data_IF_573128544468
#
_entry.id   IF_573128544468
#
_cell.length_a   1.000
_cell.length_b   1.000
_cell.length_c   1.000
_cell.angle_alpha   90.00
_cell.angle_beta   90.00
_cell.angle_gamma   90.00
#
_symmetry.space_group_name_H-M   'P 1'
#
loop_
_entity.id
_entity.type
_entity.pdbx_description
1 polymer ?
#
# COMPACT_ATOMS: atom_id res chain seq x y z
N UNK A 1 30.49 -18.04 11.31
CA UNK A 1 29.29 -18.13 12.35
C UNK A 1 27.90 -17.55 11.60
N UNK A 2 27.11 -19.00 11.73
CA UNK A 2 25.73 -18.45 10.66
C UNK A 2 24.94 -18.26 11.77
N UNK A 3 24.63 -16.98 11.73
CA UNK A 3 23.96 -16.33 12.88
C UNK A 3 22.57 -17.01 11.92
N UNK A 4 21.60 -18.09 12.60
CA UNK A 4 20.65 -18.25 12.44
C UNK A 4 19.49 -17.33 13.16
N UNK A 5 19.28 -16.32 12.71
CA UNK A 5 18.33 -15.50 13.14
C UNK A 5 16.55 -16.13 13.51
N UNK A 6 16.71 -16.36 14.96
CA UNK A 6 15.43 -16.76 15.39
C UNK A 6 14.14 -15.85 14.76
N UNK A 7 12.91 -16.37 14.57
CA UNK A 7 12.01 -15.42 14.29
C UNK A 7 10.64 -15.93 14.68
N UNK A 8 9.70 -15.11 14.90
CA UNK A 8 8.29 -15.69 15.11
C UNK A 8 7.44 -14.89 14.04
N UNK A 9 5.94 -15.28 13.95
CA UNK A 9 5.51 -14.60 12.61
C UNK A 9 3.54 -15.08 13.73
N UNK A 10 3.46 -13.36 13.33
CA UNK A 10 1.83 -13.72 14.45
C UNK A 10 1.09 -12.67 13.34
N UNK A 11 -0.27 -13.02 13.71
CA UNK A 11 -1.02 -11.67 12.60
C UNK A 11 -1.75 -10.90 13.74
N UNK A 12 -2.29 -9.46 13.69
CA UNK A 12 -2.85 -8.63 14.54
C UNK A 12 -3.86 -8.13 13.49
N UNK A 13 -5.49 -7.97 14.29
CA UNK A 13 -6.22 -7.91 13.79
C UNK A 13 -6.72 -6.30 14.77
N UNK A 14 -6.93 -5.27 13.69
CA UNK A 14 -7.04 -4.13 14.67
C UNK A 14 -8.90 -3.88 14.91
N UNK A 15 -9.21 -3.46 15.72
CA UNK A 15 -10.96 -2.95 16.35
C UNK A 15 -10.40 -1.53 16.13
N UNK A 16 -10.99 -0.75 15.11
CA UNK A 16 -11.02 0.80 15.19
C UNK A 16 -9.61 1.16 15.10
N UNK A 17 -8.58 1.52 16.32
CA UNK A 17 -7.63 1.91 16.16
C UNK A 17 -6.36 1.14 17.49
N UNK A 18 -6.82 0.07 18.00
CA UNK A 18 -6.54 -0.82 18.86
C UNK A 18 -6.64 -2.22 18.70
N UNK A 19 -5.15 -2.50 19.15
CA UNK A 19 -5.17 -4.33 18.58
C UNK A 19 -6.59 -5.16 18.96
N UNK A 20 -7.63 -5.69 18.37
CA UNK A 20 -8.80 -6.15 19.14
C UNK A 20 -8.23 -8.04 18.70
N UNK A 21 -7.41 -8.59 18.45
CA UNK A 21 -6.95 -10.03 18.45
C UNK A 21 -5.60 -10.11 17.87
N UNK A 22 -4.88 -11.00 18.54
CA UNK A 22 -4.02 -11.11 18.13
C UNK A 22 -3.85 -13.03 18.41
N UNK A 23 -3.24 -13.40 17.04
CA UNK A 23 -2.81 -14.83 16.35
C UNK A 23 -1.46 -15.14 15.73
N UNK A 24 -1.25 -16.42 16.08
CA UNK A 24 0.14 -17.06 15.52
C UNK A 24 -0.54 -17.56 14.04
N UNK A 25 0.30 -17.22 13.15
CA UNK A 25 0.26 -16.92 11.38
C UNK A 25 0.04 -18.71 11.29
N UNK A 26 0.10 -19.84 12.00
CA UNK A 26 -0.70 -20.88 11.83
C UNK A 26 -2.23 -20.80 12.26
N UNK A 27 -2.36 -20.25 13.17
CA UNK A 27 -3.99 -20.20 13.59
C UNK A 27 -4.47 -19.18 12.92
N UNK A 28 -3.97 -18.29 11.83
CA UNK A 28 -4.48 -17.40 10.87
C UNK A 28 -4.86 -18.12 9.24
N UNK A 29 -3.91 -19.46 9.10
CA UNK A 29 -3.94 -20.27 7.53
C UNK A 29 -5.19 -21.64 8.61
N UNK A 30 -5.08 -21.38 9.53
CA UNK A 30 -6.61 -22.31 9.83
C UNK A 30 -7.38 -21.45 9.51
N UNK A 31 -7.54 -20.43 9.62
CA UNK A 31 -8.62 -19.29 9.62
C UNK A 31 -8.53 -19.41 8.00
N UNK A 32 -8.14 -19.32 7.31
CA UNK A 32 -7.93 -19.28 5.75
C UNK A 32 -8.51 -20.20 5.07
N UNK A 33 -8.48 -21.65 5.56
CA UNK A 33 -8.56 -22.92 5.29
C UNK A 33 -10.23 -23.22 6.00
N UNK A 34 -10.62 -22.43 6.59
CA UNK A 34 -12.34 -22.82 7.00
C UNK A 34 -12.28 -23.40 8.21
N UNK A 35 -11.24 -24.01 8.99
CA UNK A 35 -11.10 -24.49 10.57
C UNK A 35 -11.05 -23.55 11.46
N UNK A 36 -10.81 -22.30 11.30
CA UNK A 36 -11.01 -21.04 12.49
C UNK A 36 -12.35 -20.68 12.09
N UNK A 37 -12.74 -19.60 12.93
CA UNK A 37 -13.97 -18.80 12.79
C UNK A 37 -13.45 -17.20 13.55
N UNK A 38 -14.21 -16.11 12.97
CA UNK A 38 -13.91 -15.26 13.80
C UNK A 38 -15.42 -14.28 14.21
N UNK A 39 -15.65 -14.75 14.89
CA UNK A 39 -17.24 -14.64 15.34
C UNK A 39 -17.04 -13.20 15.35
N UNK A 40 -16.02 -12.66 16.35
CA UNK A 40 -16.49 -11.25 16.82
C UNK A 40 -16.09 -10.38 15.72
N UNK A 41 -15.96 -10.76 14.20
CA UNK A 41 -15.86 -9.78 13.37
C UNK A 41 -16.72 -10.13 12.27
N UNK A 42 -18.03 -10.86 12.64
CA UNK A 42 -18.88 -11.18 11.37
C UNK A 42 -19.59 -10.40 10.89
N UNK A 43 -19.44 -10.93 9.61
CA UNK A 43 -20.18 -9.63 8.47
C UNK A 43 -19.29 -8.35 8.37
N UNK A 44 -18.17 -7.94 8.68
CA UNK A 44 -17.25 -7.02 9.24
C UNK A 44 -16.19 -7.43 8.09
N UNK A 45 -15.46 -6.16 7.99
CA UNK A 45 -14.22 -6.04 6.57
C UNK A 45 -13.22 -5.53 8.05
N UNK A 46 -12.66 -6.37 8.25
CA UNK A 46 -11.27 -6.48 9.41
C UNK A 46 -9.82 -5.72 9.00
N UNK A 47 -8.79 -5.09 9.98
CA UNK A 47 -7.73 -5.01 8.94
C UNK A 47 -6.64 -5.51 9.93
N UNK A 48 -5.86 -6.27 9.47
CA UNK A 48 -5.66 -7.41 9.36
C UNK A 48 -3.90 -6.44 9.65
N UNK A 49 -2.68 -7.25 10.23
CA UNK A 49 -1.55 -6.51 10.38
C UNK A 49 -0.71 -8.52 10.29
N UNK A 50 -0.36 -8.53 9.46
CA UNK A 50 1.16 -9.96 9.20
C UNK A 50 2.38 -9.09 9.84
N UNK A 51 2.81 -9.41 11.17
CA UNK A 51 4.36 -9.38 11.67
C UNK A 51 5.40 -10.49 11.50
N UNK A 52 6.49 -10.11 11.27
CA UNK A 52 7.33 -10.97 12.12
C UNK A 52 8.29 -10.33 12.74
N UNK A 53 8.80 -10.91 13.85
CA UNK A 53 9.35 -10.71 15.15
C UNK A 53 10.70 -11.40 15.09
N UNK A 54 11.33 -10.83 15.00
CA UNK A 54 12.84 -10.75 15.20
C UNK A 54 13.27 -11.46 17.05
N UNK A 55 14.69 -11.53 17.32
CA UNK A 55 15.43 -11.69 18.10
C UNK A 55 14.55 -10.42 19.11
N UNK A 56 14.81 -10.41 20.54
CA UNK A 56 14.46 -9.21 21.44
C UNK A 56 12.77 -8.78 21.09
N UNK A 57 11.95 -9.39 20.90
CA UNK A 57 10.65 -9.38 20.42
C UNK A 57 10.19 -8.03 19.57
N UNK A 58 11.70 -8.00 18.73
CA UNK A 58 11.57 -6.58 17.28
C UNK A 58 10.97 -6.98 16.32
N UNK A 59 9.70 -6.12 16.04
CA UNK A 59 9.28 -6.26 14.87
C UNK A 59 10.28 -6.09 13.44
N UNK A 60 10.36 -6.84 12.54
CA UNK A 60 11.22 -6.71 11.54
C UNK A 60 10.74 -6.72 10.17
N UNK A 61 9.63 -6.98 10.43
CA UNK A 61 8.53 -6.75 8.92
C UNK A 61 7.41 -7.24 9.15
N UNK A 62 6.27 -6.19 8.21
CA UNK A 62 5.11 -5.66 8.73
C UNK A 62 4.49 -5.62 7.42
N UNK A 63 3.34 -6.52 7.21
CA UNK A 63 2.38 -6.27 6.04
C UNK A 63 0.78 -5.63 6.06
N UNK A 64 0.29 -4.95 5.70
CA UNK A 64 -0.89 -4.55 6.21
C UNK A 64 -1.88 -5.21 5.09
N UNK A 65 -2.77 -5.74 5.88
CA UNK A 65 -3.47 -6.10 4.83
C UNK A 65 -5.14 -6.15 4.94
N UNK A 66 -6.31 -6.27 4.40
CA UNK A 66 -7.75 -6.18 4.69
C UNK A 66 -8.25 -7.59 4.22
N UNK A 67 -9.00 -8.20 5.53
CA UNK A 67 -9.79 -9.36 5.40
C UNK A 67 -11.33 -8.90 5.14
N UNK A 68 -12.17 -10.12 4.64
CA UNK A 68 -13.29 -9.74 4.67
C UNK A 68 -13.88 -10.79 5.42
N UNK A 69 -14.69 -10.69 5.95
CA UNK A 69 -15.15 -11.81 6.82
C UNK A 69 -16.59 -11.55 6.63
N UNK A 70 -17.28 -13.29 6.65
CA UNK A 70 -18.77 -13.48 6.26
C UNK A 70 -19.56 -13.42 7.12
N UNK A 71 -20.98 -13.17 6.84
CA UNK A 71 -22.02 -13.85 8.39
C UNK A 71 -21.44 -15.47 9.01
N UNK A 72 -21.02 -15.76 8.46
CA UNK A 72 -21.17 -16.75 8.80
C UNK A 72 -19.58 -16.76 10.12
N UNK A 73 -18.56 -15.96 10.05
CA UNK A 73 -17.57 -15.52 10.67
C UNK A 73 -16.29 -15.96 10.03
N UNK A 74 -16.78 -16.87 8.75
CA UNK A 74 -15.32 -16.99 7.71
C UNK A 74 -14.83 -16.37 7.19
N UNK A 75 -13.43 -16.41 6.86
CA UNK A 75 -12.32 -15.79 6.15
C UNK A 75 -13.08 -15.56 4.57
N UNK A 76 -12.60 -14.66 3.42
CA UNK A 76 -12.85 -14.62 2.01
C UNK A 76 -11.95 -15.73 1.95
N UNK A 77 -12.85 -16.71 1.12
CA UNK A 77 -11.96 -17.47 0.69
C UNK A 77 -10.89 -17.29 -0.94
N UNK A 78 -11.57 -15.88 -1.27
CA UNK A 78 -10.66 -15.41 -2.15
C UNK A 78 -9.45 -14.61 -2.08
N UNK A 79 -9.19 -14.71 -0.77
CA UNK A 79 -7.69 -14.00 0.01
C UNK A 79 -6.85 -15.05 -0.70
N UNK A 80 -5.99 -14.63 -1.27
CA UNK A 80 -5.05 -15.45 -1.44
C UNK A 80 -3.58 -14.10 -1.59
N UNK A 81 -3.26 -13.77 -0.41
CA UNK A 81 -2.27 -12.91 -0.55
C UNK A 81 -1.10 -13.86 -0.22
N UNK A 82 0.56 -13.64 -0.54
CA UNK A 82 1.35 -14.51 -0.08
C UNK A 82 2.14 -13.37 1.09
N UNK A 83 1.73 -13.62 2.13
CA UNK A 83 2.31 -12.42 3.23
C UNK A 83 3.87 -12.68 3.40
N UNK A 84 4.41 -13.74 3.15
CA UNK A 84 5.76 -14.20 3.77
C UNK A 84 6.67 -14.16 2.55
N UNK A 85 5.75 -13.91 1.02
CA UNK A 85 6.63 -12.79 0.08
C UNK A 85 6.45 -12.05 0.08
N UNK A 86 5.54 -10.90 0.37
CA UNK A 86 5.47 -9.21 0.12
C UNK A 86 6.30 -9.14 1.28
N UNK A 87 6.37 -9.40 3.09
CA UNK A 87 7.65 -8.70 3.96
C UNK A 87 8.83 -9.45 3.28
N UNK A 88 9.34 -9.97 2.26
CA UNK A 88 10.75 -10.50 1.94
C UNK A 88 11.41 -9.25 1.12
N UNK A 89 9.96 -8.77 0.41
CA UNK A 89 10.19 -7.92 -1.43
C UNK A 89 9.78 -6.12 -0.55
N UNK A 90 9.31 -6.37 0.48
CA UNK A 90 8.73 -4.80 1.00
C UNK A 90 9.54 -4.32 1.48
N UNK A 91 9.59 -2.69 1.11
CA UNK A 91 10.54 -1.44 0.89
C UNK A 91 10.90 -1.11 2.38
N UNK A 92 11.82 -0.25 2.44
CA UNK A 92 12.38 -0.05 3.80
C UNK A 92 10.79 1.19 4.16
N UNK A 93 10.53 0.85 5.78
CA UNK A 93 9.63 1.29 6.66
C UNK A 93 9.98 2.01 7.63
N UNK A 94 9.11 2.69 8.80
CA UNK A 94 9.26 3.50 9.62
C UNK A 94 10.49 2.93 10.68
N UNK A 95 11.10 3.74 11.36
CA UNK A 95 11.74 2.76 12.35
C UNK A 95 10.59 2.76 13.85
N UNK A 96 10.48 1.98 14.34
CA UNK A 96 9.15 1.55 15.65
C UNK A 96 10.17 1.53 16.73
N UNK A 97 11.30 1.85 17.29
CA UNK A 97 12.15 2.05 18.01
C UNK A 97 13.14 0.55 18.52
N UNK A 98 13.41 -0.21 17.02
CA UNK A 98 14.51 -1.10 17.27
C UNK A 98 15.38 -1.15 15.30
N UNK A 99 14.97 -0.09 15.00
CA UNK A 99 15.65 0.22 13.61
C UNK A 99 15.03 0.23 12.28
N UNK A 100 15.02 0.00 11.34
CA UNK A 100 14.04 0.49 10.36
C UNK A 100 13.53 -1.08 9.84
N UNK A 101 11.95 -1.44 10.07
CA UNK A 101 10.93 -2.28 9.79
C UNK A 101 11.40 -2.02 8.18
N UNK A 102 10.61 -3.49 7.34
CA UNK A 102 10.49 -3.69 6.33
C UNK A 102 8.30 -3.42 6.13
N UNK A 103 8.17 -2.13 5.15
CA UNK A 103 6.60 -2.41 5.57
C UNK A 103 6.11 -2.66 3.75
N UNK A 104 5.19 -3.45 3.95
CA UNK A 104 4.36 -3.15 2.76
C UNK A 104 3.09 -2.94 2.97
N UNK A 105 2.55 -2.04 2.42
CA UNK A 105 1.45 -1.38 2.65
C UNK A 105 0.54 -1.18 0.99
N UNK A 106 -0.66 -0.60 0.91
CA UNK A 106 -1.13 -0.13 -0.38
C UNK A 106 -0.38 0.74 -1.60
N UNK A 107 0.27 1.85 -0.93
CA UNK A 107 1.70 2.57 -1.29
C UNK A 107 2.62 2.00 -1.54
N UNK A 108 3.16 0.72 -0.70
CA UNK A 108 4.20 0.11 -1.18
C UNK A 108 4.06 -1.26 -1.10
N UNK A 109 3.21 -1.89 -1.95
CA UNK A 109 3.33 -2.99 -2.46
C UNK A 109 4.09 -3.58 -3.60
N UNK A 110 4.45 -4.53 -4.03
CA UNK A 110 5.59 -4.85 -4.81
C UNK A 110 5.01 -5.78 -6.23
N UNK A 111 3.28 -6.05 -6.16
CA UNK A 111 2.75 -6.36 -7.41
C UNK A 111 1.03 -5.75 -6.78
N UNK A 112 0.94 -4.85 -7.95
CA UNK A 112 0.16 -4.42 -8.00
C UNK A 112 -1.69 -4.77 -7.46
N UNK A 113 -1.46 -5.55 -8.08
CA UNK A 113 -2.99 -6.53 -7.75
C UNK A 113 -3.19 -6.89 -6.59
N UNK A 114 -2.72 -7.14 -5.85
CA UNK A 114 -2.47 -7.18 -4.23
C UNK A 114 -3.12 -6.10 -3.34
N UNK A 115 -2.99 -4.80 -3.69
CA UNK A 115 -2.71 -3.41 -3.39
C UNK A 115 -4.40 -3.18 -2.98
N UNK A 116 -5.33 -4.00 -3.59
CA UNK A 116 -6.99 -3.92 -3.73
C UNK A 116 -7.26 -4.76 -2.33
N UNK A 117 -6.86 -5.02 -1.83
CA UNK A 117 -7.08 -5.87 -0.13
C UNK A 117 -5.89 -5.55 0.73
N UNK A 118 -5.21 -4.30 0.77
CA UNK A 118 -4.58 -3.92 1.45
C UNK A 118 -5.09 -2.43 1.98
N UNK A 119 -4.47 -1.92 2.83
CA UNK A 119 -4.73 -0.46 3.77
C UNK A 119 -3.30 0.07 4.07
N UNK A 120 -3.71 1.18 4.46
CA UNK A 120 -2.04 2.34 4.17
C UNK A 120 -2.50 2.63 5.93
N UNK A 121 -1.51 2.38 6.75
CA UNK A 121 -1.00 2.99 7.84
C UNK A 121 -0.70 3.92 8.07
N UNK A 122 -2.40 4.86 8.18
CA UNK A 122 -2.10 6.02 8.46
C UNK A 122 -2.30 6.64 9.92
N UNK A 123 -1.28 7.48 10.08
CA UNK A 123 -0.81 7.76 11.66
C UNK A 123 0.47 8.17 12.04
N UNK A 124 0.05 9.61 12.86
CA UNK A 124 2.16 10.20 13.33
C UNK A 124 1.88 9.96 14.91
N UNK A 125 2.91 9.95 14.82
CA UNK A 125 3.26 9.42 16.15
C UNK A 125 2.83 8.39 17.15
N UNK A 126 2.33 8.50 18.36
CA UNK A 126 2.36 7.12 18.98
C UNK A 126 0.73 6.34 18.56
N UNK A 127 0.38 7.02 17.95
CA UNK A 127 -0.99 6.82 16.93
C UNK A 127 -0.96 6.02 16.11
N UNK A 128 0.63 5.78 15.42
CA UNK A 128 0.70 5.01 14.13
C UNK A 128 0.76 3.45 14.77
N UNK A 129 -0.22 2.64 13.79
CA UNK A 129 -0.85 1.06 13.71
C UNK A 129 0.70 0.67 13.92
N UNK A 130 1.52 0.80 13.77
CA UNK A 130 3.03 -0.09 13.38
C UNK A 130 3.95 -0.27 15.41
N UNK A 131 3.57 1.11 15.68
CA UNK A 131 3.79 1.73 16.87
C UNK A 131 2.81 0.51 18.01
N UNK A 132 1.35 0.46 18.12
CA UNK A 132 0.55 -0.20 18.62
C UNK A 132 1.03 -1.74 18.01
N UNK A 133 1.20 -2.07 17.22
CA UNK A 133 1.64 -3.89 17.08
C UNK A 133 3.15 -4.21 17.61
N UNK A 134 4.13 -3.22 17.60
CA UNK A 134 5.47 -3.08 18.30
C UNK A 134 5.13 -3.35 19.73
N UNK A 135 4.29 -2.92 20.45
CA UNK A 135 3.80 -2.56 21.55
C UNK A 135 3.14 -3.84 22.00
N UNK A 136 2.16 -4.48 21.35
CA UNK A 136 1.43 -5.76 21.54
C UNK A 136 2.31 -6.51 21.45
N UNK A 137 3.49 -6.88 20.45
CA UNK A 137 4.06 -7.79 21.10
C UNK A 137 5.40 -7.48 21.60
N UNK A 138 5.69 -6.80 22.35
CA UNK A 138 6.57 -6.36 23.75
C UNK A 138 5.53 -6.68 25.08
N UNK A 139 4.43 -6.89 24.54
CA UNK A 139 3.18 -7.28 25.77
C UNK A 139 3.26 -9.08 25.67
N UNK A 140 3.85 -9.30 24.72
CA UNK A 140 3.87 -10.93 24.11
C UNK A 140 3.02 -11.51 24.78
N UNK A 141 1.50 -11.04 24.80
CA UNK A 141 0.18 -12.31 24.94
C UNK A 141 0.15 -13.58 24.15
N UNK A 142 0.75 -13.75 22.87
CA UNK A 142 0.90 -14.70 22.55
C UNK A 142 2.03 -15.84 22.83
N UNK A 143 3.05 -15.11 23.59
CA UNK A 143 3.76 -15.96 24.34
C UNK A 143 4.52 -16.64 22.99
N UNK A 144 5.07 -15.72 21.88
CA UNK A 144 5.99 -15.86 21.25
C UNK A 144 7.15 -16.55 20.96
N UNK A 145 7.32 -17.87 20.85
CA UNK A 145 8.40 -18.26 20.86
C UNK A 145 9.19 -18.14 20.00
N UNK A 146 10.24 -17.41 20.15
CA UNK A 146 11.50 -17.37 18.79
C UNK A 146 11.72 -18.87 18.38
N UNK A 147 10.87 -19.68 17.32
CA UNK A 147 11.19 -20.59 16.42
C UNK A 147 12.90 -20.61 15.55
N UNK A 148 13.94 -21.73 15.67
CA UNK A 148 14.66 -21.81 14.70
C UNK A 148 13.96 -22.27 13.77
N UNK A 149 13.38 -21.57 13.16
CA UNK A 149 12.56 -22.12 12.08
C UNK A 149 14.04 -21.88 10.45
N UNK A 150 14.02 -22.67 9.84
CA UNK A 150 14.58 -22.82 8.55
C UNK A 150 13.62 -21.76 7.79
N UNK A 151 14.26 -20.69 6.70
CA UNK A 151 13.84 -19.92 5.94
C UNK A 151 12.75 -18.56 6.37
N UNK A 152 13.21 -17.66 7.10
CA UNK A 152 13.03 -16.36 6.87
C UNK A 152 14.13 -15.64 7.03
N UNK A 153 14.79 -15.93 5.92
CA UNK A 153 15.83 -14.91 5.74
C UNK A 153 15.86 -14.32 5.06
N UNK A 154 15.38 -13.23 6.22
CA UNK A 154 15.55 -11.67 6.09
C UNK A 154 16.72 -11.16 4.95
N UNK A 155 16.43 -10.85 3.91
CA UNK A 155 17.75 -10.66 3.33
C UNK A 155 18.65 -9.74 3.86
N UNK A 156 19.51 -9.13 4.89
CA UNK A 156 20.00 -8.65 5.26
C UNK A 156 20.11 -7.22 4.48
N UNK A 157 19.62 -5.54 5.43
CA UNK A 157 19.77 -4.77 4.62
C UNK A 157 21.02 -4.45 4.15
N UNK A 158 20.99 -3.47 3.09
CA UNK A 158 21.87 -3.57 1.53
C UNK A 158 23.33 -2.94 1.83
N UNK A 159 24.29 -3.83 1.83
CA UNK A 159 25.74 -3.39 1.72
C UNK A 159 26.35 -4.57 1.52
N UNK A 160 26.48 -6.04 2.01
CA UNK A 160 27.04 -7.23 1.85
C UNK A 160 26.47 -8.07 0.43
N UNK A 161 25.33 -8.18 -0.11
CA UNK A 161 24.73 -8.90 -0.43
C UNK A 161 24.95 -8.62 -1.92
N UNK A 162 25.57 -7.83 -2.57
CA UNK A 162 26.26 -7.54 -3.97
C UNK A 162 26.96 -8.54 -4.47
N UNK A 163 28.24 -8.95 -3.32
CA UNK A 163 29.63 -9.31 -3.55
C UNK A 163 28.74 -10.53 -3.90
N UNK A 164 28.09 -11.64 -2.72
CA UNK A 164 28.10 -13.56 -3.02
C UNK A 164 27.34 -13.34 -3.47
N UNK A 165 26.12 -13.05 -4.24
CA UNK A 165 25.22 -12.82 -6.04
C UNK A 165 26.40 -12.90 -7.17
N UNK A 166 27.08 -11.97 -7.13
CA UNK A 166 27.90 -11.76 -8.06
C UNK A 166 28.78 -13.07 -8.46
N UNK A 167 29.54 -14.23 -6.98
CA UNK A 167 30.06 -14.81 -7.10
C UNK A 167 29.12 -16.69 -7.41
N UNK A 168 28.09 -16.32 -7.07
CA UNK A 168 27.23 -17.63 -7.56
C UNK A 168 26.89 -17.42 -8.85
N UNK A 169 26.98 -16.21 -9.79
CA UNK A 169 26.60 -16.03 -11.17
C UNK A 169 27.68 -15.95 -11.72
N UNK A 170 29.04 -15.97 -11.15
CA UNK A 170 30.24 -16.61 -11.57
C UNK A 170 30.42 -17.93 -12.00
N UNK A 171 30.02 -18.97 -10.87
CA UNK A 171 30.25 -20.41 -11.20
C UNK A 171 28.98 -21.03 -12.25
N UNK A 172 27.78 -20.42 -12.36
CA UNK A 172 27.00 -20.58 -13.35
C UNK A 172 26.87 -20.36 -14.53
N UNK A 173 27.60 -18.96 -14.92
CA UNK A 173 27.82 -18.21 -15.99
C UNK A 173 29.19 -17.79 -16.69
N UNK A 174 29.82 -18.53 -17.89
CA UNK A 174 31.21 -18.17 -17.78
C UNK A 174 31.28 -16.53 -18.03
N UNK A 175 32.57 -15.99 -18.00
CA UNK A 175 32.67 -14.48 -18.70
C UNK A 175 31.96 -13.77 -19.78
N UNK A 176 31.39 -14.84 -20.62
CA UNK A 176 30.82 -14.55 -21.73
C UNK A 176 29.44 -14.44 -20.90
N UNK A 177 28.79 -15.06 -20.49
CA UNK A 177 27.36 -14.81 -19.77
C UNK A 177 27.23 -13.48 -19.14
N UNK A 178 28.11 -13.08 -18.30
CA UNK A 178 28.31 -11.87 -17.77
C UNK A 178 28.18 -10.95 -18.58
N UNK A 179 28.97 -10.84 -20.09
CA UNK A 179 28.57 -9.53 -20.62
C UNK A 179 27.76 -9.37 -21.37
N UNK A 180 26.71 -10.59 -21.79
CA UNK A 180 25.52 -10.91 -22.07
C UNK A 180 24.58 -10.21 -21.12
N UNK A 181 23.88 -10.66 -20.10
CA UNK A 181 23.27 -10.55 -19.36
C UNK A 181 23.22 -8.77 -18.87
N UNK A 182 24.87 -8.18 -18.66
CA UNK A 182 25.21 -7.11 -18.09
C UNK A 182 24.31 -6.30 -19.70
N UNK A 183 24.89 -6.58 -20.81
CA UNK A 183 23.95 -5.95 -22.02
C UNK A 183 22.30 -5.86 -22.09
N UNK A 184 22.12 -7.21 -21.27
CA UNK A 184 20.18 -7.14 -21.62
C UNK A 184 19.56 -6.22 -20.63
N UNK A 185 20.39 -6.25 -19.39
CA UNK A 185 19.87 -5.30 -18.26
C UNK A 185 19.73 -4.84 -18.66
N UNK A 186 21.30 -3.68 -19.23
CA UNK A 186 21.02 -2.33 -19.78
C UNK A 186 20.03 -1.90 -20.84
N UNK A 187 19.69 -2.86 -21.72
CA UNK A 187 18.90 -2.99 -22.90
C UNK A 187 17.34 -2.87 -22.19
N UNK A 188 17.02 -3.47 -21.21
CA UNK A 188 15.85 -3.12 -20.60
C UNK A 188 15.78 -2.20 -19.36
N UNK A 189 16.87 -1.52 -19.05
CA UNK A 189 16.98 -0.74 -18.35
C UNK A 189 16.67 0.51 -19.28
N UNK A 190 16.90 0.54 -20.15
CA UNK A 190 16.78 1.65 -21.70
C UNK A 190 15.62 1.74 -21.96
N UNK A 191 14.80 0.44 -21.74
CA UNK A 191 13.36 0.55 -22.60
C UNK A 191 12.77 0.79 -21.07
N UNK A 192 12.75 0.65 -20.19
CA UNK A 192 11.84 1.00 -18.97
C UNK A 192 11.89 2.62 -18.49
N UNK A 193 13.51 3.29 -19.16
CA UNK A 193 13.32 5.05 -19.02
C UNK A 193 12.85 5.03 -20.22
N UNK A 194 12.76 4.51 -21.33
CA UNK A 194 11.92 4.74 -22.26
C UNK A 194 10.36 5.48 -22.47
N UNK A 195 10.05 3.56 -21.71
CA UNK A 195 9.05 3.66 -21.85
C UNK A 195 8.16 4.34 -20.13
N UNK A 196 8.89 4.85 -19.36
CA UNK A 196 8.50 5.54 -18.41
C UNK A 196 8.46 7.18 -18.67
N UNK A 197 9.43 7.71 -19.73
CA UNK A 197 9.44 9.07 -20.43
C UNK A 197 7.91 9.11 -20.89
N UNK A 198 7.75 8.03 -21.91
CA UNK A 198 6.51 8.84 -22.68
C UNK A 198 5.49 8.71 -21.75
N UNK A 199 5.02 7.72 -21.03
CA UNK A 199 3.75 7.72 -19.88
C UNK A 199 3.83 8.91 -19.20
N UNK A 200 5.01 9.46 -19.02
CA UNK A 200 5.13 11.04 -17.86
C UNK A 200 4.78 12.08 -19.01
N UNK A 201 5.19 12.23 -20.31
CA UNK A 201 4.41 13.00 -21.48
C UNK A 201 3.05 12.91 -21.65
N UNK A 202 2.76 11.59 -22.10
CA UNK A 202 1.36 11.71 -22.18
C UNK A 202 0.14 12.15 -20.99
N UNK A 203 0.94 11.34 -19.94
CA UNK A 203 0.14 12.30 -18.29
C UNK A 203 -0.17 13.80 -18.83
N UNK A 204 1.09 14.45 -18.63
CA UNK A 204 1.33 15.60 -18.68
C UNK A 204 0.69 16.57 -20.22
N UNK A 205 0.70 16.06 -21.46
CA UNK A 205 -0.45 16.41 -22.04
C UNK A 205 -1.80 16.11 -21.67
N UNK A 206 -2.58 14.91 -21.31
CA UNK A 206 -3.64 14.78 -21.18
C UNK A 206 -3.79 15.93 -19.91
N UNK A 207 -3.57 15.83 -18.93
CA UNK A 207 -3.50 17.16 -18.29
C UNK A 207 -3.44 18.59 -18.60
N UNK A 208 -2.88 19.05 -19.54
CA UNK A 208 -3.04 20.26 -20.48
C UNK A 208 -4.86 19.94 -21.12
N UNK A 209 -4.56 19.03 -21.57
CA UNK A 209 -5.90 19.25 -22.57
C UNK A 209 -7.18 19.17 -21.61
N UNK A 210 -7.33 19.07 -20.11
CA UNK A 210 -8.38 18.78 -19.26
C UNK A 210 -8.23 20.53 -18.84
N UNK A 211 -7.10 20.88 -18.45
CA UNK A 211 -6.98 22.14 -18.03
C UNK A 211 -7.57 23.42 -19.14
N UNK A 212 -7.22 23.43 -20.52
CA UNK A 212 -7.41 23.80 -21.60
C UNK A 212 -9.37 24.05 -21.63
N UNK A 213 -9.88 22.95 -21.60
CA UNK A 213 -11.15 22.08 -21.68
C UNK A 213 -12.27 23.08 -20.48
N UNK A 214 -11.35 23.04 -19.37
CA UNK A 214 -11.93 23.74 -18.51
C UNK A 214 -11.76 25.30 -18.07
N UNK A 215 -10.86 25.80 -18.78
CA UNK A 215 -10.52 27.19 -19.09
C UNK A 215 -11.92 27.59 -20.12
N UNK A 216 -12.20 26.40 -21.14
CA UNK A 216 -13.37 26.94 -22.41
C UNK A 216 -14.45 27.22 -21.88
N UNK A 217 -15.07 26.30 -20.38
CA UNK A 217 -16.04 26.24 -20.47
C UNK A 217 -16.58 27.00 -19.15
N UNK A 218 -15.39 27.48 -18.31
CA UNK A 218 -15.41 28.56 -17.55
C UNK A 218 -15.52 29.63 -18.06
N UNK A 219 -15.02 29.99 -19.70
CA UNK A 219 -14.87 31.38 -20.27
C UNK A 219 -16.50 31.34 -21.06
N UNK A 220 -17.01 30.34 -21.66
CA UNK A 220 -18.46 30.05 -21.98
C UNK A 220 -19.39 30.49 -20.74
N UNK A 221 -19.20 30.24 -19.60
CA UNK A 221 -20.34 30.43 -18.62
C UNK A 221 -19.69 31.78 -18.55
N UNK A 222 -19.08 32.52 -18.03
CA UNK A 222 -18.47 34.11 -18.18
C UNK A 222 -19.59 34.81 -19.44
N UNK A 223 -19.27 34.26 -20.56
CA UNK A 223 -20.20 35.00 -21.44
C UNK A 223 -21.49 34.85 -21.22
N UNK A 224 -22.53 33.98 -21.06
CA UNK A 224 -23.47 33.24 -20.96
C UNK A 224 -23.97 34.24 -19.86
N UNK A 225 -23.58 34.57 -18.94
CA UNK A 225 -23.72 35.68 -17.91
C UNK A 225 -23.24 36.88 -17.70
N UNK A 226 -22.58 37.13 -18.72
CA UNK A 226 -22.72 38.85 -19.64
C UNK A 226 -23.76 38.76 -19.80
N UNK A 227 -24.16 38.15 -21.30
CA UNK A 227 -25.51 38.30 -22.17
C UNK A 227 -26.76 38.08 -21.57
N UNK A 228 -27.16 37.56 -20.02
CA UNK A 228 -27.80 37.19 -19.45
C UNK A 228 -27.90 38.42 -18.52
N UNK A 229 -27.07 39.20 -18.51
CA UNK A 229 -27.14 40.46 -17.12
C UNK A 229 -27.55 41.61 -18.25
N UNK A 230 -27.08 41.66 -19.43
CA UNK A 230 -27.09 42.17 -20.82
C UNK A 230 -28.92 42.13 -20.58
N UNK A 231 -29.20 41.31 -21.54
CA UNK A 231 -31.08 40.86 -21.07
C UNK A 231 -31.92 41.49 -20.27
N UNK A 232 -31.54 41.05 -19.11
CA UNK A 232 -31.85 41.10 -17.78
C UNK A 232 -32.24 42.74 -17.60
N UNK A 233 -31.00 43.64 -17.88
CA UNK A 233 -31.04 45.19 -17.93
C UNK A 233 -32.26 45.59 -18.92
N UNK A 234 -31.96 45.01 -20.03
CA UNK A 234 -32.89 45.57 -21.40
C UNK A 234 -34.30 45.38 -20.61
N UNK A 235 -34.89 44.25 -20.25
CA UNK A 235 -35.79 43.88 -19.60
C UNK A 235 -36.21 44.82 -18.49
N UNK A 236 -35.55 45.29 -17.82
CA UNK A 236 -36.07 46.24 -16.38
C UNK A 236 -36.04 47.43 -17.30
N UNK A 237 -35.62 47.64 -18.13
CA UNK A 237 -35.53 49.04 -18.87
C UNK A 237 -37.25 48.92 -19.56
N UNK A 238 -37.54 48.20 -20.05
CA UNK A 238 -38.72 47.72 -20.94
C UNK A 238 -39.76 47.83 -20.26
N UNK A 239 -39.65 47.18 -19.04
CA UNK A 239 -40.75 47.51 -17.86
C UNK A 239 -41.25 48.53 -17.35
N UNK A 240 -39.78 48.88 -16.97
CA UNK A 240 -39.94 50.35 -16.50
C UNK A 240 -40.54 51.61 -17.76
N UNK A 241 -40.51 51.62 -18.91
CA UNK A 241 -41.32 52.30 -19.46
C UNK A 241 -43.05 52.21 -19.53
N UNK A 242 -43.32 50.63 -19.85
CA UNK A 242 -44.41 49.96 -19.57
C UNK A 242 -45.34 50.41 -18.37
N UNK A 243 -44.72 50.46 -17.71
CA UNK A 243 -45.08 51.41 -16.19
C UNK A 243 -45.69 52.41 -16.18
N UNK A 244 -44.82 52.97 -16.33
CA UNK A 244 -44.84 55.08 -16.70
C UNK A 244 -46.18 55.33 -17.71
N UNK A 245 -46.19 54.33 -18.64
CA UNK A 245 -47.16 53.96 -19.57
C UNK A 245 -48.78 54.12 -19.36
N UNK A 246 -48.73 53.22 -18.14
CA UNK A 246 -49.45 52.85 -17.39
C UNK A 246 -50.35 53.93 -16.42
N UNK A 247 -49.58 54.76 -15.78
CA UNK A 247 -50.31 55.89 -14.43
C UNK A 247 -50.34 57.34 -15.14
N UNK A 248 -50.37 56.90 -16.63
CA UNK A 248 -51.41 58.40 -17.07
C UNK A 248 -52.78 58.05 -18.03
#
# INVERSE_FOLDING_TARGET
MSQQDAFAEAVFFFDGNEVGTEMHYAEFEALLNGAATLQAFAASQVRGVYVVVGTGLSVRGVVCFVLRIDENGHADRDFSIPLRHLVRHAGPGPDVGCGPIRLSCKSQCSVSWHATNMWEPEGVGEANPIKVVQRAVWRNRLGLKLTKAEEVAFPATPAGLKAEKQHKLEQAFGDEGRVSLQQLIRQHNQNLETATRKYRSDLEAQQQIYLDQVRGCRDEIQRLKSLLRHEQSRNRRLQQLLRGETDR
#
